data_IF_903282332745
#
_entry.id   IF_903282332745
#
_cell.length_a   1.000
_cell.length_b   1.000
_cell.length_c   1.000
_cell.angle_alpha   90.00
_cell.angle_beta   90.00
_cell.angle_gamma   90.00
#
_symmetry.space_group_name_H-M   'P 1'
#
loop_
_entity.id
_entity.type
_entity.pdbx_description
1 polymer ?
#
# COMPACT_ATOMS: atom_id res chain seq x y z
N UNK A 1 -0.05 11.14 28.82
CA UNK A 1 -0.51 11.64 27.46
C UNK A 1 -0.15 10.72 26.13
N UNK A 2 -0.43 10.05 25.81
CA UNK A 2 0.05 9.74 24.38
C UNK A 2 0.06 10.19 23.49
N UNK A 3 1.36 10.92 22.59
CA UNK A 3 1.08 12.19 21.88
C UNK A 3 0.57 11.45 20.47
N UNK A 4 -0.69 12.11 19.88
CA UNK A 4 -1.49 11.84 18.57
C UNK A 4 -0.08 11.58 17.47
N UNK A 5 -0.82 10.17 16.76
CA UNK A 5 0.23 9.45 15.90
C UNK A 5 0.56 10.60 14.73
N UNK A 6 1.87 10.40 14.68
CA UNK A 6 2.15 11.53 13.55
C UNK A 6 2.13 10.56 11.94
N UNK A 7 2.51 9.82 11.65
CA UNK A 7 2.53 8.92 10.62
C UNK A 7 1.86 7.64 10.54
N UNK A 8 0.80 7.39 9.59
CA UNK A 8 0.26 5.82 9.14
C UNK A 8 1.10 5.12 7.93
N UNK A 9 1.01 3.88 8.48
CA UNK A 9 1.71 2.83 7.44
C UNK A 9 0.68 1.79 6.85
N UNK A 10 0.22 1.93 5.72
CA UNK A 10 -0.78 0.60 5.33
C UNK A 10 0.47 0.06 4.81
N UNK A 11 0.34 -1.72 5.37
CA UNK A 11 1.32 -2.54 5.38
C UNK A 11 0.18 -3.48 3.79
N UNK A 12 0.99 -4.06 2.73
CA UNK A 12 0.29 -4.69 1.77
C UNK A 12 0.26 -6.08 1.85
N UNK A 13 -0.38 -7.01 1.00
CA UNK A 13 -0.11 -8.65 1.39
C UNK A 13 1.37 -9.00 1.37
N UNK A 14 1.45 -9.62 2.18
CA UNK A 14 2.39 -10.50 2.72
C UNK A 14 3.91 -9.17 3.39
N UNK A 15 3.45 -8.07 3.37
CA UNK A 15 4.16 -7.11 4.14
C UNK A 15 4.55 -7.27 5.43
N UNK A 16 5.60 -7.47 6.18
CA UNK A 16 5.38 -8.01 7.78
C UNK A 16 6.40 -6.25 7.71
N UNK A 17 5.57 -5.36 8.38
CA UNK A 17 6.62 -4.46 8.62
C UNK A 17 6.05 -3.89 10.28
N UNK A 18 5.97 -5.26 10.97
CA UNK A 18 6.11 -5.12 12.26
C UNK A 18 7.50 -4.47 12.85
N UNK A 19 8.67 -4.75 12.61
CA UNK A 19 9.83 -4.52 12.36
C UNK A 19 10.31 -2.84 12.87
N UNK A 20 9.20 -2.29 12.14
CA UNK A 20 9.41 -0.82 12.36
C UNK A 20 8.46 -0.14 13.80
N UNK A 21 7.92 -0.89 14.70
CA UNK A 21 7.51 -0.35 15.83
C UNK A 21 8.49 -0.78 17.21
N UNK A 22 9.57 -0.09 17.23
CA UNK A 22 10.73 -0.18 18.04
C UNK A 22 10.19 -0.01 19.51
N UNK A 23 9.02 0.27 19.90
CA UNK A 23 7.99 0.63 21.02
C UNK A 23 6.85 0.25 20.55
N UNK A 24 6.28 -0.82 20.79
CA UNK A 24 4.72 -1.56 20.31
C UNK A 24 4.07 -1.17 21.89
N UNK A 25 2.89 0.10 21.71
CA UNK A 25 2.08 0.34 22.10
C UNK A 25 0.31 -0.80 23.13
N UNK A 26 0.34 -0.64 21.56
CA UNK A 26 -0.93 -1.80 21.19
C UNK A 26 -1.44 -2.10 20.20
N UNK A 27 -2.19 -2.90 19.86
CA UNK A 27 -2.51 -3.79 18.75
C UNK A 27 -4.05 -4.02 18.72
N UNK A 28 -4.73 -3.55 17.54
CA UNK A 28 -6.00 -3.70 17.96
C UNK A 28 -7.09 -4.48 16.53
N UNK A 29 -7.65 -5.06 16.22
CA UNK A 29 -8.31 -5.61 15.39
C UNK A 29 -9.61 -4.22 15.04
N UNK A 30 -9.35 -4.45 13.42
CA UNK A 30 -10.33 -3.15 12.80
C UNK A 30 -11.86 -3.22 13.46
N UNK A 31 -12.28 -4.54 13.76
CA UNK A 31 -13.47 -4.42 14.29
C UNK A 31 -13.33 -3.38 15.47
N UNK A 32 -12.81 -3.27 16.50
CA UNK A 32 -12.95 -2.15 17.58
C UNK A 32 -12.87 -0.52 16.83
N UNK A 33 -12.58 -0.85 15.61
CA UNK A 33 -12.98 0.68 15.41
C UNK A 33 -14.06 1.24 14.19
N UNK A 34 -15.13 2.18 14.65
CA UNK A 34 -16.34 2.68 13.95
C UNK A 34 -15.98 1.86 12.50
N UNK A 35 -17.04 1.22 11.84
CA UNK A 35 -17.32 1.05 10.60
C UNK A 35 -16.12 -0.41 10.06
N UNK A 36 -15.07 -0.70 10.69
CA UNK A 36 -13.99 -1.26 9.89
C UNK A 36 -14.43 -2.61 10.34
N UNK A 37 -14.84 -3.30 9.47
CA UNK A 37 -14.83 -4.74 9.18
C UNK A 37 -13.78 -5.28 9.04
N UNK A 38 -13.66 -6.79 9.50
CA UNK A 38 -12.25 -7.72 9.54
C UNK A 38 -12.18 -7.87 8.35
N UNK A 39 -10.87 -8.13 8.03
CA UNK A 39 -10.16 -8.30 6.53
C UNK A 39 -10.48 -9.81 6.17
N UNK A 40 -10.31 -10.32 5.01
CA UNK A 40 -11.23 -11.68 5.04
C UNK A 40 -10.28 -12.56 3.68
N UNK A 41 -9.26 -11.68 3.41
CA UNK A 41 -8.03 -12.52 2.50
C UNK A 41 -7.12 -13.12 3.31
N UNK A 42 -6.54 -13.69 2.88
CA UNK A 42 -5.16 -14.58 3.31
C UNK A 42 -4.21 -13.23 3.46
N UNK A 43 -3.38 -13.24 4.15
CA UNK A 43 -2.02 -12.28 4.29
C UNK A 43 -2.39 -10.86 5.06
N UNK A 44 -3.61 -10.62 5.06
CA UNK A 44 -4.50 -9.60 5.99
C UNK A 44 -4.42 -10.37 7.38
N UNK A 45 -3.56 -9.45 8.59
CA UNK A 45 -4.46 -9.51 9.66
C UNK A 45 -5.38 -8.58 10.44
N UNK A 46 -6.21 -7.43 9.66
CA UNK A 46 -6.84 -6.47 9.63
C UNK A 46 -6.95 -5.99 11.42
N UNK A 47 -5.71 -5.70 11.37
CA UNK A 47 -5.54 -4.98 12.82
C UNK A 47 -5.05 -3.57 12.46
N UNK A 48 -4.60 -2.99 13.20
CA UNK A 48 -3.85 -1.68 13.41
C UNK A 48 -3.12 -1.63 14.95
N UNK A 49 -1.76 -1.48 14.76
CA UNK A 49 -0.67 -1.71 15.61
C UNK A 49 -0.02 -0.04 15.78
N UNK A 50 -0.07 0.53 16.86
CA UNK A 50 0.68 1.69 17.46
C UNK A 50 1.82 1.85 18.24
N UNK A 51 2.71 2.59 18.13
CA UNK A 51 3.79 2.50 18.26
C UNK A 51 4.44 4.00 18.02
N UNK A 52 5.98 3.57 18.25
CA UNK A 52 6.89 4.49 17.70
C UNK A 52 8.21 3.81 17.51
N UNK A 53 8.65 4.58 16.25
CA UNK A 53 9.92 4.38 15.10
C UNK A 53 10.48 5.61 15.46
N UNK A 54 11.90 5.18 15.92
CA UNK A 54 12.70 6.49 16.17
C UNK A 54 12.28 7.29 16.76
N UNK A 55 11.52 7.19 17.86
CA UNK A 55 10.57 8.35 18.50
C UNK A 55 9.35 8.97 18.44
N UNK A 56 9.21 8.77 16.79
CA UNK A 56 8.17 9.26 15.91
C UNK A 56 6.97 8.28 15.95
N UNK A 57 5.76 8.93 16.68
CA UNK A 57 4.38 8.27 17.05
C UNK A 57 4.10 7.53 15.74
N UNK A 58 3.89 6.38 15.79
CA UNK A 58 3.39 5.69 14.45
C UNK A 58 1.90 4.83 14.68
N UNK A 59 1.08 4.28 13.50
CA UNK A 59 0.44 3.69 13.32
C UNK A 59 0.54 2.86 12.15
N UNK A 60 0.71 1.45 12.54
CA UNK A 60 0.52 0.10 11.25
C UNK A 60 -0.29 0.04 11.50
N UNK A 61 -1.56 0.20 10.24
CA UNK A 61 -2.25 -0.97 9.60
C UNK A 61 -2.11 -1.95 8.43
N UNK A 62 -1.85 -3.36 9.87
CA UNK A 62 -1.72 -4.44 8.88
C UNK A 62 -2.59 -5.36 8.44
N UNK A 63 -2.92 -5.03 6.78
CA UNK A 63 -3.65 -5.95 6.56
C UNK A 63 -4.31 -4.39 5.48
N UNK A 64 -5.29 -5.11 4.64
CA UNK A 64 -7.09 -3.93 4.08
C UNK A 64 -7.55 -4.84 3.51
N UNK A 65 -8.57 -4.37 2.90
CA UNK A 65 -9.87 -5.01 2.16
C UNK A 65 -9.57 -4.87 0.58
N UNK A 66 -10.63 -5.31 -0.19
CA UNK A 66 -10.14 -5.11 -1.40
C UNK A 66 -11.42 -5.19 -2.70
N UNK A 67 -11.54 -4.39 -3.43
CA UNK A 67 -12.92 -4.27 -4.54
C UNK A 67 -13.14 -5.41 -4.96
N UNK A 68 -12.72 -6.46 -4.81
CA UNK A 68 -12.91 -7.89 -5.77
C UNK A 68 -13.53 -9.11 -4.04
N UNK A 69 -13.85 -8.19 -3.24
CA UNK A 69 -14.23 -8.69 -1.64
C UNK A 69 -15.90 -8.11 -1.67
N UNK A 70 -16.48 -7.85 -3.15
CA UNK A 70 -17.79 -7.11 -3.66
C UNK A 70 -17.97 -5.99 -2.37
N UNK A 71 -17.36 -5.51 -1.75
CA UNK A 71 -17.61 -4.17 -0.89
C UNK A 71 -17.65 -2.83 -1.63
N UNK A 72 -18.63 -1.76 -0.83
CA UNK A 72 -18.43 -0.10 -1.39
C UNK A 72 -17.48 0.20 -1.17
N UNK A 73 -16.74 1.37 -1.42
CA UNK A 73 -16.00 2.24 -1.53
C UNK A 73 -15.98 2.97 -0.01
N UNK A 74 -16.83 2.87 0.86
CA UNK A 74 -16.76 3.35 2.00
C UNK A 74 -16.68 2.36 3.17
N UNK A 75 -16.95 1.20 2.74
CA UNK A 75 -16.76 -0.24 3.83
C UNK A 75 -15.12 -0.48 3.39
N UNK A 76 -14.58 -0.34 2.03
CA UNK A 76 -13.28 -0.44 1.48
C UNK A 76 -12.29 0.21 2.27
N UNK A 77 -12.47 1.44 2.60
CA UNK A 77 -11.30 3.11 2.74
C UNK A 77 -11.88 3.01 4.42
N UNK A 78 -12.87 2.41 4.65
CA UNK A 78 -12.87 2.62 6.81
C UNK A 78 -11.59 2.97 7.47
N UNK A 79 -10.70 1.79 7.16
CA UNK A 79 -9.85 1.82 7.88
C UNK A 79 -8.60 3.10 7.65
N UNK A 80 -8.96 3.85 6.46
CA UNK A 80 -8.58 4.79 6.06
C UNK A 80 -8.81 6.34 6.94
N UNK A 81 -10.36 6.30 6.86
CA UNK A 81 -10.91 6.75 8.25
C UNK A 81 -10.76 6.58 9.75
N UNK A 82 -10.69 5.73 9.96
CA UNK A 82 -10.18 5.34 11.54
C UNK A 82 -9.08 5.71 11.48
N UNK A 83 -7.83 5.84 10.69
CA UNK A 83 -6.55 6.38 10.81
C UNK A 83 -6.92 8.12 10.71
N UNK A 84 -7.23 8.82 10.07
CA UNK A 84 -7.74 10.15 9.83
C UNK A 84 -8.41 10.59 11.62
N UNK A 85 -9.51 9.92 11.72
CA UNK A 85 -10.21 9.96 13.53
C UNK A 85 -8.61 10.01 14.42
N UNK A 86 -8.27 9.09 14.36
CA UNK A 86 -7.02 9.05 15.03
C UNK A 86 -5.65 10.14 15.17
N UNK A 87 -5.83 11.12 14.36
CA UNK A 87 -5.08 12.53 13.68
C UNK A 87 -3.74 11.95 13.22
N UNK A 88 -3.74 11.09 12.69
CA UNK A 88 -2.40 11.39 11.38
C UNK A 88 -2.83 11.83 10.38
N UNK A 89 -1.01 12.51 10.33
CA UNK A 89 -1.39 13.45 9.06
C UNK A 89 -1.12 13.12 7.69
N UNK A 90 0.23 12.34 7.68
CA UNK A 90 0.21 11.67 6.31
C UNK A 90 0.21 9.83 6.60
N UNK A 91 -0.09 9.41 5.15
CA UNK A 91 -0.40 8.07 4.95
C UNK A 91 0.55 7.43 3.68
N UNK A 92 1.53 6.47 4.41
CA UNK A 92 2.00 5.83 3.19
C UNK A 92 1.47 4.06 3.25
N UNK A 93 0.84 4.07 1.74
CA UNK A 93 0.53 2.70 1.49
C UNK A 93 1.55 2.21 0.73
N UNK A 94 1.83 1.12 1.43
CA UNK A 94 2.83 -0.31 0.85
C UNK A 94 1.84 -1.58 0.10
N UNK A 95 2.47 -1.68 -1.37
CA UNK A 95 1.71 -3.19 -1.70
C UNK A 95 2.52 -4.05 -1.81
N UNK A 96 1.67 -5.00 -2.51
CA UNK A 96 2.80 -5.75 -3.78
C UNK A 96 2.32 -5.70 -5.08
N UNK A 97 2.59 -5.42 -6.05
CA UNK A 97 2.74 -5.41 -7.51
C UNK A 97 3.16 -6.11 -8.45
N UNK A 98 2.73 -6.69 -9.37
CA UNK A 98 2.98 -7.18 -10.62
C UNK A 98 4.02 -6.32 -11.41
N UNK A 99 5.26 -6.48 -11.75
CA UNK A 99 6.19 -5.51 -12.72
C UNK A 99 5.94 -5.63 -14.30
N UNK A 100 5.71 -4.50 -14.55
CA UNK A 100 4.82 -4.29 -16.01
C UNK A 100 5.94 -4.19 -16.77
N UNK A 101 7.20 -3.84 -16.49
CA UNK A 101 8.44 -3.66 -17.59
C UNK A 101 9.37 -5.07 -16.97
N UNK A 102 10.09 -4.99 -18.30
CA UNK A 102 11.33 -5.88 -18.10
C UNK A 102 12.01 -5.99 -17.81
N UNK A 103 12.35 -4.39 -17.08
CA UNK A 103 13.96 -4.44 -15.84
C UNK A 103 13.49 -4.65 -14.52
N UNK A 104 12.11 -4.74 -14.34
CA UNK A 104 11.63 -4.63 -12.78
C UNK A 104 11.57 -6.31 -12.77
N UNK A 105 12.32 -6.38 -11.47
CA UNK A 105 12.98 -7.55 -10.88
C UNK A 105 11.85 -7.39 -9.63
N UNK A 106 11.57 -9.47 -9.22
CA UNK A 106 11.16 -9.13 -8.21
C UNK A 106 12.12 -8.82 -6.82
N UNK A 107 11.50 -8.57 -5.90
CA UNK A 107 11.96 -8.01 -4.48
C UNK A 107 12.29 -6.25 -4.47
N UNK A 108 12.34 -5.38 -6.35
CA UNK A 108 12.27 -4.22 -5.92
C UNK A 108 11.51 -3.92 -5.04
N UNK A 109 12.17 -2.11 -4.70
CA UNK A 109 10.63 -1.19 -4.16
C UNK A 109 10.49 -0.10 -4.98
N UNK A 110 9.81 0.36 -5.20
CA UNK A 110 9.51 1.39 -6.16
C UNK A 110 8.29 2.39 -5.77
N UNK A 111 8.95 3.57 -5.96
CA UNK A 111 8.00 5.19 -5.10
C UNK A 111 7.10 5.09 -6.33
N UNK A 112 5.85 5.06 -6.31
CA UNK A 112 5.12 5.51 -7.01
C UNK A 112 4.41 6.76 -7.55
N UNK A 113 4.79 7.57 -8.60
CA UNK A 113 4.43 8.69 -9.26
C UNK A 113 2.98 8.93 -9.10
N UNK A 114 2.32 7.86 -9.47
CA UNK A 114 0.78 8.08 -10.30
C UNK A 114 0.32 7.10 -10.29
N UNK A 115 -0.72 7.18 -9.79
CA UNK A 115 -1.59 5.52 -9.93
C UNK A 115 -2.92 5.89 -11.50
N UNK A 116 -2.58 4.69 -11.93
CA UNK A 116 -3.83 4.57 -12.97
C UNK A 116 -4.41 4.23 -12.26
N UNK A 117 -6.21 4.20 -12.57
CA UNK A 117 -7.62 3.49 -12.30
C UNK A 117 -7.82 3.04 -13.56
N UNK A 118 -8.17 1.48 -13.75
CA UNK A 118 -8.56 0.96 -15.18
C UNK A 118 -9.13 -0.61 -14.50
N UNK A 119 -10.66 -0.77 -15.67
CA UNK A 119 -11.02 0.46 -16.03
C UNK A 119 -11.33 1.69 -15.02
N UNK A 120 -11.81 2.65 -15.86
CA UNK A 120 -11.75 4.21 -15.28
C UNK A 120 -12.90 3.85 -14.23
N UNK A 121 -12.57 3.59 -13.12
CA UNK A 121 -13.00 4.30 -11.75
C UNK A 121 -12.84 5.40 -11.20
N UNK A 122 -14.13 6.01 -10.84
CA UNK A 122 -14.18 7.24 -10.09
C UNK A 122 -14.53 7.19 -8.51
N UNK A 123 -13.29 6.99 -7.86
CA UNK A 123 -13.85 7.69 -6.44
C UNK A 123 -13.70 9.11 -5.78
N UNK A 124 -14.61 9.42 -4.53
CA UNK A 124 -14.10 10.37 -4.13
C UNK A 124 -12.23 10.92 -4.09
N UNK A 125 -12.04 11.90 -3.90
CA UNK A 125 -10.67 11.97 -4.18
C UNK A 125 -10.09 11.11 -5.00
N UNK A 126 -9.78 11.46 -5.90
CA UNK A 126 -8.68 11.02 -6.79
C UNK A 126 -7.63 10.69 -6.46
N UNK A 127 -6.33 9.30 -6.53
CA UNK A 127 -5.08 9.21 -6.15
C UNK A 127 -4.43 10.39 -6.34
N UNK A 128 -4.12 10.38 -7.29
CA UNK A 128 -3.55 11.80 -7.80
C UNK A 128 -2.14 11.55 -8.00
N UNK A 129 -1.09 12.35 -7.89
CA UNK A 129 0.78 12.67 -8.10
C UNK A 129 1.10 12.44 -6.36
N UNK A 130 1.58 11.70 -6.40
CA UNK A 130 2.04 11.16 -4.88
C UNK A 130 3.28 11.43 -4.52
N UNK A 131 4.38 11.80 -5.67
CA UNK A 131 6.31 11.68 -5.80
C UNK A 131 6.86 12.37 -4.78
N UNK A 132 6.55 12.30 -3.19
CA UNK A 132 7.25 13.11 -2.45
C UNK A 132 9.02 12.72 -2.56
N UNK A 133 9.65 13.98 -2.91
CA UNK A 133 11.09 14.27 -2.82
C UNK A 133 12.16 13.26 -2.31
N UNK A 134 11.42 12.89 -1.16
CA UNK A 134 12.22 12.37 0.13
C UNK A 134 12.06 10.45 -0.26
N UNK A 135 11.38 10.27 -0.90
CA UNK A 135 11.09 8.87 -1.38
C UNK A 135 11.61 8.33 -2.75
N UNK A 136 11.98 9.29 -3.37
CA UNK A 136 12.87 8.65 -4.72
C UNK A 136 13.64 8.43 -4.67
N UNK A 137 14.67 8.96 -3.87
CA UNK A 137 16.23 8.07 -3.56
C UNK A 137 16.03 7.16 -2.99
N UNK A 138 15.18 6.90 -2.25
CA UNK A 138 15.27 5.26 -1.30
C UNK A 138 14.95 4.37 -1.82
N UNK A 139 14.03 4.29 -3.07
CA UNK A 139 13.83 3.49 -3.82
C UNK A 139 14.77 2.89 -5.03
N UNK A 140 13.99 1.55 -5.59
CA UNK A 140 14.97 1.10 -6.92
C UNK A 140 14.67 1.66 -8.47
N UNK A 141 13.26 1.78 -8.43
CA UNK A 141 12.88 2.55 -9.24
C UNK A 141 11.94 3.75 -8.63
N UNK A 142 11.19 4.54 -9.67
CA UNK A 142 9.96 5.44 -9.70
C UNK A 142 9.13 5.19 -10.65
N UNK A 143 7.77 5.46 -10.83
CA UNK A 143 6.41 5.37 -12.18
C UNK A 143 5.13 5.46 -11.52
N UNK A 144 4.51 5.56 -12.49
CA UNK A 144 3.05 5.22 -12.62
C UNK A 144 2.68 3.62 -12.43
N UNK A 145 2.17 3.53 -11.93
CA UNK A 145 1.31 2.01 -11.19
C UNK A 145 -0.21 2.03 -11.58
N UNK A 146 -0.89 0.73 -12.47
CA UNK A 146 -1.94 0.61 -12.46
C UNK A 146 -2.56 -0.02 -11.49
N UNK A 147 -4.01 0.53 -10.79
CA UNK A 147 -4.79 -0.15 -10.09
C UNK A 147 -6.05 -0.79 -11.19
N UNK A 148 -5.95 -1.58 -10.78
CA UNK A 148 -7.24 -2.76 -11.31
C UNK A 148 -8.05 -3.72 -9.79
N UNK A 149 -8.86 -4.25 -10.31
CA UNK A 149 -9.83 -4.58 -9.42
C UNK A 149 -10.06 -6.17 -9.11
N UNK A 150 -9.10 -6.62 -9.55
CA UNK A 150 -8.80 -8.07 -9.13
C UNK A 150 -10.04 -8.84 -9.35
N UNK A 151 -10.55 -10.14 -8.98
CA UNK A 151 -9.14 -11.07 -7.60
C UNK A 151 -8.23 -11.52 -9.38
N UNK A 152 -8.22 -11.69 -10.36
CA UNK A 152 -8.02 -12.70 -11.55
C UNK A 152 -6.66 -12.00 -11.79
N UNK A 153 -5.48 -12.19 -11.96
CA UNK A 153 -4.26 -11.62 -12.92
C UNK A 153 -4.64 -11.36 -13.76
N UNK A 154 -3.85 -10.23 -14.54
CA UNK A 154 -3.75 -9.77 -15.60
C UNK A 154 -3.50 -10.55 -16.74
N UNK A 155 -4.61 -10.56 -18.25
CA UNK A 155 -4.22 -11.51 -19.19
C UNK A 155 -2.81 -10.15 -20.20
N UNK A 156 -2.44 -10.96 -21.13
CA UNK A 156 -1.64 -10.49 -21.76
C UNK A 156 -2.00 -9.61 -22.36
N UNK A 157 -3.08 -9.42 -23.27
CA UNK A 157 -3.95 -7.97 -23.42
C UNK A 157 -3.82 -7.19 -22.87
N UNK A 158 -4.19 -7.51 -21.43
CA UNK A 158 -4.55 -6.20 -20.37
C UNK A 158 -3.17 -5.76 -19.59
N UNK A 159 -1.86 -6.55 -20.16
CA UNK A 159 -0.75 -6.31 -19.62
C UNK A 159 -0.42 -4.97 -20.78
N UNK A 160 -0.52 -5.52 -22.26
CA UNK A 160 -0.10 -4.72 -23.39
C UNK A 160 -0.69 -3.31 -22.98
N UNK A 161 -2.36 -3.12 -22.63
CA UNK A 161 -2.93 -2.47 -22.74
C UNK A 161 -2.56 -0.91 -21.08
N UNK A 162 -2.06 -1.64 -20.49
CA UNK A 162 -1.72 -1.07 -19.44
C UNK A 162 -0.30 -0.70 -19.40
N UNK A 163 0.20 -1.04 -20.21
CA UNK A 163 1.81 -0.15 -20.73
C UNK A 163 1.69 0.83 -21.43
N UNK A 164 0.78 0.34 -22.79
CA UNK A 164 0.30 1.44 -23.81
C UNK A 164 0.16 2.82 -22.80
N UNK A 165 -0.79 2.53 -21.25
CA UNK A 165 -1.46 4.18 -21.19
C UNK A 165 0.23 4.38 -20.20
N UNK A 166 1.16 4.17 -19.82
CA UNK A 166 2.56 3.99 -19.16
C UNK A 166 2.60 3.49 -17.88
N UNK A 167 2.21 2.62 -17.73
CA UNK A 167 1.95 1.70 -16.40
C UNK A 167 3.36 1.13 -16.11
N UNK A 168 4.11 1.14 -14.84
CA UNK A 168 5.22 -0.07 -14.79
C UNK A 168 5.17 -0.66 -13.87
N UNK A 169 3.91 -0.94 -13.27
CA UNK A 169 3.72 -1.76 -12.16
C UNK A 169 1.75 -1.84 -12.28
N UNK A 170 1.41 -3.36 -11.50
CA UNK A 170 0.17 -3.88 -11.62
C UNK A 170 -0.31 -3.85 -10.19
N UNK A 171 -1.90 -3.67 -9.27
CA UNK A 171 -2.15 -4.02 -8.38
C UNK A 171 -3.02 -4.07 -8.19
N UNK A 172 -4.00 -4.24 -6.98
CA UNK A 172 -5.56 -4.36 -7.02
C UNK A 172 -5.99 -3.68 -5.59
N UNK A 173 -4.66 -3.13 -4.81
CA UNK A 173 -5.05 -2.15 -3.83
C UNK A 173 -4.42 -0.67 -3.97
N UNK A 174 -4.27 0.36 -3.07
CA UNK A 174 -3.47 1.07 -2.83
C UNK A 174 -4.50 2.47 -3.23
N UNK A 175 -5.18 2.40 -4.31
CA UNK A 175 -5.83 3.90 -5.29
C UNK A 175 -6.90 3.98 -4.45
N UNK A 176 -7.70 3.00 -3.99
CA UNK A 176 -8.90 3.43 -3.02
C UNK A 176 -8.19 4.17 -1.53
N UNK A 177 -7.49 3.23 -0.81
CA UNK A 177 -7.13 4.13 0.30
C UNK A 177 -6.41 5.49 -0.04
N UNK A 178 -5.51 5.65 -1.09
CA UNK A 178 -5.23 7.25 -1.05
C UNK A 178 -6.53 7.93 -1.68
N UNK A 179 -6.88 7.60 -2.68
CA UNK A 179 -8.36 8.57 -2.60
C UNK A 179 -8.86 8.70 -1.63
N UNK A 180 -9.16 8.13 -1.01
CA UNK A 180 -9.91 8.30 0.51
C UNK A 180 -9.34 9.37 1.21
N UNK A 181 -7.60 8.65 1.77
CA UNK A 181 -6.67 10.03 2.64
C UNK A 181 -6.78 11.28 2.10
N UNK A 182 -6.97 11.36 0.57
CA UNK A 182 -6.87 12.89 -0.10
C UNK A 182 -8.30 13.45 -0.02
N UNK A 183 -9.12 12.55 -0.18
CA UNK A 183 -10.42 13.45 0.22
C UNK A 183 -11.03 13.89 1.89
N UNK A 184 -9.78 13.40 2.54
CA UNK A 184 -9.68 13.98 4.24
C UNK A 184 -8.58 14.75 4.28
N UNK A 185 -8.03 15.31 3.24
CA UNK A 185 -7.23 16.34 3.34
C UNK A 185 -5.66 15.55 4.02
N UNK A 186 -5.54 14.10 3.92
CA UNK A 186 -4.05 13.82 4.85
C UNK A 186 -3.33 13.89 3.03
N UNK A 187 -2.05 13.49 3.45
CA UNK A 187 -1.58 13.12 2.63
C UNK A 187 -0.82 11.97 2.52
N UNK A 188 -0.33 11.88 1.01
CA UNK A 188 -0.44 10.44 1.06
C UNK A 188 1.16 10.50 0.22
N UNK A 189 1.55 8.95 0.29
CA UNK A 189 2.69 8.60 -0.55
C UNK A 189 2.38 7.06 -0.63
N UNK A 190 3.31 6.37 -2.07
CA UNK A 190 3.34 4.64 -2.15
C UNK A 190 4.51 4.59 -2.51
N UNK A 191 4.70 2.95 -1.98
CA UNK A 191 5.82 2.18 -2.23
C UNK A 191 5.20 0.64 -2.52
N UNK A 192 5.76 0.59 -4.27
CA UNK A 192 5.37 -0.64 -4.42
C UNK A 192 6.44 -1.46 -4.49
N UNK A 193 6.26 -2.69 -3.86
CA UNK A 193 7.16 -4.36 -3.66
C UNK A 193 6.97 -4.72 -5.13
N UNK A 194 7.57 -5.21 -5.99
CA UNK A 194 7.65 -5.86 -7.22
C UNK A 194 7.41 -7.01 -6.72
N UNK A 195 6.46 -8.11 -6.71
CA UNK A 195 6.71 -9.53 -6.25
C UNK A 195 6.79 -10.67 -7.57
N UNK A 196 6.30 -9.98 -8.42
CA UNK A 196 6.55 -10.91 -9.89
C UNK A 196 6.77 -10.17 -11.22
N UNK A 197 6.97 -10.27 -12.36
CA UNK A 197 7.46 -9.94 -13.61
C UNK A 197 6.07 -10.60 -14.38
N UNK A 198 5.11 -9.34 -14.82
CA UNK A 198 4.37 -10.13 -16.18
C UNK A 198 4.75 -9.87 -17.22
N UNK A 199 6.06 -9.61 -17.70
CA UNK A 199 6.37 -9.74 -18.81
C UNK A 199 6.72 -10.95 -19.29
N UNK A 200 7.26 -12.05 -18.86
CA UNK A 200 7.44 -13.39 -18.48
C UNK A 200 6.19 -14.11 -18.10
N UNK A 201 6.10 -15.70 -19.23
CA UNK A 201 5.40 -16.62 -19.27
C UNK A 201 5.95 -17.08 -17.86
N UNK A 202 5.10 -17.42 -16.85
CA UNK A 202 5.23 -18.27 -15.14
C UNK A 202 3.88 -18.37 -14.89
N UNK A 203 3.56 -19.58 -13.71
CA UNK A 203 2.85 -19.56 -13.37
C UNK A 203 2.47 -19.05 -11.90
N UNK A 204 1.85 -17.52 -11.73
CA UNK A 204 1.98 -17.51 -10.47
C UNK A 204 0.78 -17.59 -9.60
N UNK A 205 1.74 -17.74 -8.51
CA UNK A 205 0.17 -18.25 -7.33
C UNK A 205 0.95 -17.03 -6.20
N UNK A 206 -0.95 -17.32 -5.42
CA UNK A 206 -0.47 -15.94 -4.60
C UNK A 206 0.74 -16.46 -3.16
N UNK A 207 0.69 -17.38 -3.26
CA UNK A 207 1.88 -18.02 -2.47
C UNK A 207 3.02 -17.47 -2.70
N UNK A 208 3.41 -17.66 -3.74
CA UNK A 208 4.86 -16.91 -4.28
C UNK A 208 4.69 -15.57 -4.25
N UNK A 209 3.82 -14.57 -4.47
CA UNK A 209 3.42 -13.05 -4.03
C UNK A 209 3.92 -12.66 -2.94
N UNK A 210 3.41 -13.66 -1.61
CA UNK A 210 3.64 -13.51 -0.16
C UNK A 210 5.11 -13.74 0.25
N UNK A 211 5.60 -15.18 -0.61
CA UNK A 211 7.00 -15.39 -0.16
C UNK A 211 7.62 -13.92 -0.74
N UNK A 212 8.53 -13.38 -1.71
CA UNK A 212 8.56 -12.71 -2.58
C UNK A 212 8.36 -11.19 -1.24
N UNK A 213 7.15 -10.75 -1.34
CA UNK A 213 6.69 -9.82 0.01
C UNK A 213 7.80 -9.75 0.67
N UNK A 214 7.56 -10.89 1.62
CA UNK A 214 8.33 -11.09 3.17
C UNK A 214 9.34 -10.95 2.61
N UNK A 215 10.14 -11.33 2.09
CA UNK A 215 11.56 -11.43 2.15
C UNK A 215 12.10 -10.20 1.82
N UNK A 216 11.19 -9.39 0.51
CA UNK A 216 11.70 -7.49 0.99
C UNK A 216 10.88 -6.31 1.99
N UNK A 217 10.41 -7.48 2.96
CA UNK A 217 10.00 -6.58 4.33
C UNK A 217 10.77 -6.44 4.96
N UNK A 218 12.01 -6.44 5.26
CA UNK A 218 13.01 -5.87 5.79
C UNK A 218 13.51 -4.90 5.54
N UNK A 219 14.11 -4.77 3.78
CA UNK A 219 15.13 -3.81 3.10
C UNK A 219 13.37 -2.45 3.07
N UNK A 220 12.05 -3.09 3.24
CA UNK A 220 11.31 -1.95 2.92
C UNK A 220 11.22 -1.32 4.57
N UNK A 221 11.07 -2.46 5.33
CA UNK A 221 11.01 -1.33 7.03
C UNK A 221 12.88 -0.49 7.08
N UNK A 222 13.99 -1.05 6.59
CA UNK A 222 14.95 0.04 6.72
C UNK A 222 14.45 1.14 5.69
N UNK A 223 13.93 1.37 4.53
CA UNK A 223 14.04 2.26 3.76
C UNK A 223 12.44 3.59 4.57
N UNK A 224 11.81 2.35 4.89
CA UNK A 224 10.19 3.11 5.90
C UNK A 224 11.11 4.35 6.73
N UNK A 225 11.94 3.68 7.62
CA UNK A 225 12.57 4.12 8.90
C UNK A 225 13.38 5.02 8.64
N UNK A 226 13.89 5.03 7.90
CA UNK A 226 15.25 6.19 7.07
C UNK A 226 14.29 7.51 6.75
N UNK A 227 13.39 6.95 5.84
CA UNK A 227 12.46 8.36 5.63
C UNK A 227 11.15 9.05 6.46
N UNK A 228 11.17 8.39 7.55
CA UNK A 228 10.30 8.52 8.91
C UNK A 228 10.27 10.30 9.34
N UNK A 229 11.40 10.55 9.42
CA UNK A 229 11.94 11.71 9.89
C UNK A 229 11.50 12.86 8.69
N UNK A 230 11.43 12.64 7.50
CA UNK A 230 10.86 13.68 6.19
C UNK A 230 9.77 13.86 6.29
N UNK A 231 8.42 13.12 6.72
CA UNK A 231 6.77 13.10 6.79
C UNK A 231 6.57 14.22 8.04
N UNK A 232 7.08 15.58 7.87
CA UNK A 232 7.08 16.80 8.67
C UNK A 232 5.99 17.28 8.02
#
# INVERSE_FOLDING_TARGET
MTLPPRVAIVAGSGLDLGGLLDRPLWEKPFSAFEHCAPAQVAGHPGTFAAGECGGIPLILQRGRRHVYEGIGFDALTAPVRALAAMGVGPVVCTNAAGGLLPELEPGQLRAVERVITWPCRRWPGQPGELLPDWLVPACDATGVDAWVPGPSYETRAEIGALQGLGAGAVGMSTAPEMAAARALGLRTAAVSCITNTCCRVQRLTHDHVLATARDASARLCALLRNALPDFR
#
